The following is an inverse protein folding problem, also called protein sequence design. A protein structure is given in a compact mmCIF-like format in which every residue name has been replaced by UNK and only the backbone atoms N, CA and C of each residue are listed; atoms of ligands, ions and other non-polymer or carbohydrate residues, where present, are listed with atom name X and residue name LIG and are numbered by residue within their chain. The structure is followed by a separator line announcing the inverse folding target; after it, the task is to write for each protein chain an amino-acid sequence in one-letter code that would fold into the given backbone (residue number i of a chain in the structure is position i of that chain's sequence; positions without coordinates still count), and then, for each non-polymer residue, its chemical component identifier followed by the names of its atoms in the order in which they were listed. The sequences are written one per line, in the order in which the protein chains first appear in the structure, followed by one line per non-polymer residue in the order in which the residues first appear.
data_IF_198765865254
#
_entry.id   IF_198765865254
#
_cell.length_a   1.000
_cell.length_b   1.000
_cell.length_c   1.000
_cell.angle_alpha   90.00
_cell.angle_beta   90.00
_cell.angle_gamma   90.00
#
_symmetry.space_group_name_H-M   'P 1'
#
loop_
_entity.id
_entity.type
_entity.pdbx_description
1 polymer ?
#
# COMPACT_ATOMS: atom_id res chain seq x y z
N UNK A 1 -40.24 -19.24 -14.07
CA UNK A 1 -39.98 -17.69 -13.77
C UNK A 1 -40.33 -17.46 -12.55
N UNK A 2 -39.59 -17.58 -11.78
CA UNK A 2 -39.65 -17.29 -10.11
C UNK A 2 -39.02 -15.86 -9.77
N UNK A 3 -40.37 -14.94 -9.53
CA UNK A 3 -39.91 -13.24 -8.99
C UNK A 3 -39.42 -13.41 -7.72
N UNK A 4 -38.31 -12.95 -8.14
CA UNK A 4 -37.74 -12.84 -6.73
C UNK A 4 -37.92 -11.53 -5.81
N UNK A 5 -38.74 -11.59 -4.70
CA UNK A 5 -39.36 -10.55 -4.03
C UNK A 5 -38.11 -10.10 -3.03
N UNK A 6 -37.58 -9.02 -3.42
CA UNK A 6 -36.72 -8.00 -2.97
C UNK A 6 -37.34 -7.32 -1.60
N UNK A 7 -36.87 -7.64 -0.40
CA UNK A 7 -37.03 -7.59 0.85
C UNK A 7 -37.20 -5.36 1.26
N UNK A 8 -38.02 -4.84 1.29
CA UNK A 8 -38.09 -3.23 1.71
C UNK A 8 -37.23 -3.27 2.90
N UNK A 9 -36.88 -4.56 3.86
CA UNK A 9 -36.16 -3.52 4.80
C UNK A 9 -34.86 -2.99 4.75
N UNK A 10 -33.99 -3.41 3.66
CA UNK A 10 -33.27 -2.42 3.67
C UNK A 10 -32.88 -1.18 3.83
N UNK A 11 -33.93 -0.40 3.22
CA UNK A 11 -34.41 0.45 2.94
C UNK A 11 -34.63 1.62 4.44
N UNK A 12 -34.66 1.03 5.54
CA UNK A 12 -35.28 1.92 6.51
C UNK A 12 -34.06 2.15 7.27
N UNK A 13 -32.58 1.58 7.40
CA UNK A 13 -31.73 2.08 7.82
C UNK A 13 -31.21 3.50 7.21
N UNK A 14 -31.74 3.96 6.12
CA UNK A 14 -30.80 5.73 5.68
C UNK A 14 -31.63 6.53 6.18
N UNK A 15 -33.04 6.13 6.70
CA UNK A 15 -33.75 7.57 7.53
C UNK A 15 -33.91 7.92 8.48
N UNK A 16 -32.93 7.82 9.16
CA UNK A 16 -33.18 8.18 11.06
C UNK A 16 -31.75 8.49 11.52
N UNK A 17 -31.12 9.21 10.61
CA UNK A 17 -29.95 9.78 10.70
C UNK A 17 -30.14 11.35 10.09
N UNK A 18 -30.70 11.98 10.80
CA UNK A 18 -30.34 13.36 9.63
C UNK A 18 -29.24 14.58 10.44
N UNK A 19 -28.41 13.85 11.37
CA UNK A 19 -27.10 14.58 12.42
C UNK A 19 -26.10 14.70 11.76
N UNK A 20 -26.12 13.39 10.66
CA UNK A 20 -24.58 12.40 10.52
C UNK A 20 -24.06 12.89 9.27
N UNK A 21 -24.25 13.55 8.83
CA UNK A 21 -23.88 14.25 7.42
C UNK A 21 -22.00 14.58 7.27
N UNK A 22 -21.69 14.92 7.82
CA UNK A 22 -20.16 15.46 8.31
C UNK A 22 -19.75 13.88 8.59
N UNK A 23 -19.95 12.88 9.68
CA UNK A 23 -19.47 12.09 9.80
C UNK A 23 -18.78 10.57 8.60
N UNK A 24 -20.36 10.61 7.74
CA UNK A 24 -20.05 9.46 7.13
C UNK A 24 -19.14 10.47 5.58
N UNK A 25 -19.32 11.38 5.60
CA UNK A 25 -18.14 12.21 4.49
C UNK A 25 -16.59 12.17 5.38
N UNK A 26 -16.74 12.23 6.62
CA UNK A 26 -15.57 11.88 7.03
C UNK A 26 -14.79 10.44 7.29
N UNK A 27 -15.66 9.48 7.33
CA UNK A 27 -15.40 7.88 6.98
C UNK A 27 -15.37 7.57 5.80
N UNK A 28 -16.12 8.44 4.66
CA UNK A 28 -15.70 7.93 3.19
C UNK A 28 -14.47 8.99 2.85
N UNK A 29 -14.03 9.68 3.23
CA UNK A 29 -12.60 10.39 2.80
C UNK A 29 -11.50 9.39 3.72
N UNK A 30 -11.52 9.03 5.26
CA UNK A 30 -10.85 8.34 5.54
C UNK A 30 -10.43 7.37 5.03
N UNK A 31 -11.31 6.28 4.34
CA UNK A 31 -11.19 4.98 3.90
C UNK A 31 -10.73 5.25 2.08
N UNK A 32 -11.42 6.46 1.95
CA UNK A 32 -10.70 6.76 0.51
C UNK A 32 -9.26 7.11 0.57
N UNK A 33 -8.73 7.74 1.49
CA UNK A 33 -7.23 7.78 1.32
C UNK A 33 -6.22 6.48 1.87
N UNK A 34 -6.96 6.07 2.73
CA UNK A 34 -6.17 4.57 2.55
C UNK A 34 -6.40 3.43 1.54
N UNK A 35 -7.48 3.61 0.98
CA UNK A 35 -7.10 2.55 -0.53
C UNK A 35 -6.25 3.03 -1.37
N UNK A 36 -5.98 4.65 -1.38
CA UNK A 36 -5.01 5.66 -2.83
C UNK A 36 -3.88 5.25 -1.63
N UNK A 37 -3.52 5.09 -0.48
CA UNK A 37 -2.09 5.02 0.08
C UNK A 37 -1.60 3.61 -0.26
N UNK A 38 -2.81 2.75 0.06
CA UNK A 38 -2.50 1.05 0.19
C UNK A 38 -2.37 0.92 -2.09
N UNK A 39 -2.65 1.71 -2.75
CA UNK A 39 -2.66 1.20 -4.26
C UNK A 39 -1.21 2.15 -4.29
N UNK A 40 -0.78 3.39 -4.13
CA UNK A 40 0.24 3.92 -4.17
C UNK A 40 1.35 3.19 -3.51
N UNK A 41 1.61 2.69 -2.63
CA UNK A 41 2.67 1.99 -1.93
C UNK A 41 2.58 0.18 -3.19
N UNK A 42 1.83 -0.24 -3.20
CA UNK A 42 1.63 -1.64 -3.87
C UNK A 42 2.56 -1.00 -5.85
N UNK A 43 2.16 0.14 -6.07
CA UNK A 43 2.83 0.58 -6.92
C UNK A 43 4.02 0.63 -7.53
N UNK A 44 4.87 1.44 -5.77
CA UNK A 44 6.39 1.64 -5.45
C UNK A 44 6.57 0.23 -5.02
N UNK A 45 5.83 -1.10 -4.89
CA UNK A 45 6.94 -1.97 -4.18
C UNK A 45 6.56 -3.07 -5.93
N UNK A 46 5.71 -2.72 -6.62
CA UNK A 46 5.65 -3.69 -7.56
C UNK A 46 6.83 -3.07 -8.72
N UNK A 47 7.20 -1.52 -8.97
CA UNK A 47 7.98 -1.15 -9.30
C UNK A 47 9.83 -1.66 -8.64
N UNK A 48 9.59 -1.35 -7.91
CA UNK A 48 11.31 -2.09 -7.01
C UNK A 48 11.43 -3.74 -7.09
N UNK A 49 10.17 -4.26 -7.46
CA UNK A 49 10.17 -5.67 -7.28
C UNK A 49 10.66 -5.82 -8.43
N UNK A 50 10.05 -5.47 -9.91
CA UNK A 50 10.54 -4.84 -11.09
C UNK A 50 11.90 -4.99 -11.13
N UNK A 51 12.59 -3.99 -10.95
CA UNK A 51 13.91 -3.53 -11.10
C UNK A 51 14.72 -4.45 -10.65
N UNK A 52 14.41 -4.65 -9.94
CA UNK A 52 15.30 -6.40 -9.23
C UNK A 52 14.77 -7.77 -9.13
N UNK A 53 13.75 -7.90 -10.17
CA UNK A 53 13.32 -8.88 -10.87
C UNK A 53 14.75 -10.04 -11.01
N UNK A 54 15.73 -9.74 -11.59
CA UNK A 54 16.84 -10.54 -11.76
C UNK A 54 17.59 -10.86 -10.89
N UNK A 55 17.81 -10.11 -9.82
CA UNK A 55 18.24 -10.76 -8.65
C UNK A 55 17.57 -11.75 -7.44
N UNK A 56 16.33 -10.84 -7.20
CA UNK A 56 15.81 -10.96 -6.51
C UNK A 56 14.10 -11.47 -7.39
N UNK A 57 13.74 -12.76 -7.61
CA UNK A 57 12.28 -13.36 -8.40
C UNK A 57 11.39 -12.79 -7.09
N UNK A 58 11.79 -14.05 -5.87
CA UNK A 58 11.23 -13.65 -5.53
C UNK A 58 10.20 -12.96 -4.14
N UNK A 59 10.21 -11.33 -4.70
CA UNK A 59 9.53 -10.19 -4.56
C UNK A 59 8.70 -10.04 -5.52
N UNK A 60 8.35 -10.96 -6.08
CA UNK A 60 7.17 -11.08 -7.19
C UNK A 60 6.22 -11.94 -6.65
N UNK A 61 4.89 -11.73 -6.69
CA UNK A 61 4.01 -12.58 -7.13
C UNK A 61 3.74 -13.13 -8.69
N UNK A 62 4.19 -14.51 -8.46
CA UNK A 62 4.07 -15.54 -9.84
C UNK A 62 2.50 -15.11 -10.73
N UNK A 63 2.49 -14.30 -11.36
CA UNK A 63 1.18 -13.68 -11.68
C UNK A 63 0.43 -14.88 -12.81
N UNK A 64 -0.75 -15.49 -12.53
CA UNK A 64 -1.98 -16.41 -13.06
C UNK A 64 -2.03 -15.48 -14.11
N UNK A 65 -2.29 -16.06 -15.04
CA UNK A 65 -3.34 -15.17 -16.49
C UNK A 65 -4.49 -14.77 -16.27
N UNK A 66 -5.17 -14.84 -14.92
CA UNK A 66 -6.97 -14.89 -14.82
C UNK A 66 -6.78 -13.44 -14.23
N UNK A 67 -5.90 -12.48 -13.44
CA UNK A 67 -5.76 -11.26 -13.14
C UNK A 67 -6.24 -9.97 -13.55
N UNK A 68 -7.51 -10.34 -14.55
CA UNK A 68 -7.76 -9.62 -15.55
C UNK A 68 -8.81 -8.11 -15.08
N UNK A 69 -8.86 -8.28 -13.43
CA UNK A 69 -9.58 -6.65 -12.46
C UNK A 69 -8.29 -6.24 -11.77
N UNK A 70 -7.10 -6.67 -12.42
CA UNK A 70 -6.02 -5.57 -11.45
C UNK A 70 -5.79 -4.33 -11.69
N UNK A 71 -5.66 -3.41 -11.01
CA UNK A 71 -5.69 -2.16 -11.54
C UNK A 71 -4.02 -1.94 -11.43
N UNK A 72 -2.89 -2.52 -11.05
CA UNK A 72 -1.52 -2.09 -11.88
C UNK A 72 -1.97 -2.92 -12.72
N UNK A 73 -2.27 -3.33 -13.23
CA UNK A 73 -2.26 -3.64 -15.03
C UNK A 73 -3.03 -2.66 -15.85
N UNK A 74 -3.78 -1.71 -15.14
CA UNK A 74 -4.68 -0.96 -15.88
C UNK A 74 -3.46 -0.03 -15.78
N UNK A 75 -3.03 0.05 -15.12
CA UNK A 75 -2.24 1.69 -14.91
C UNK A 75 -1.04 1.06 -15.40
N UNK A 76 -0.29 0.35 -15.55
CA UNK A 76 1.08 0.07 -15.83
C UNK A 76 1.29 -0.18 -17.31
N UNK A 77 0.38 -0.58 -18.04
CA UNK A 77 0.38 -1.54 -19.33
C UNK A 77 1.37 -3.06 -19.03
N UNK A 78 1.44 -3.51 -18.14
CA UNK A 78 2.44 -4.56 -17.82
C UNK A 78 4.24 -4.15 -17.75
N UNK A 79 4.35 -3.26 -17.32
CA UNK A 79 5.68 -2.38 -16.85
C UNK A 79 5.90 -2.88 -15.50
N UNK A 80 4.93 -2.83 -14.65
CA UNK A 80 4.82 -3.29 -13.21
C UNK A 80 4.64 -4.61 -13.10
N UNK A 81 5.32 -4.94 -12.22
CA UNK A 81 5.25 -6.43 -11.46
C UNK A 81 4.14 -5.87 -10.17
N UNK A 82 3.44 -7.23 -9.96
CA UNK A 82 3.23 -7.54 -8.31
C UNK A 82 4.19 -7.96 -7.88
N UNK A 83 3.58 -7.16 -6.46
CA UNK A 83 5.04 -7.91 -5.00
C UNK A 83 4.12 -8.62 -4.63
N UNK A 84 5.44 -9.68 -4.00
CA UNK A 84 4.94 -10.90 -3.28
C UNK A 84 4.50 -10.38 -2.13
N UNK A 85 3.44 -11.28 -1.00
CA UNK A 85 2.85 -10.62 -0.20
C UNK A 85 3.98 -10.25 0.97
N UNK A 86 5.01 -10.96 0.73
CA UNK A 86 5.90 -10.58 1.79
C UNK A 86 6.52 -9.56 1.58
N UNK A 87 7.30 -9.03 0.65
CA UNK A 87 7.26 -7.81 0.05
C UNK A 87 6.17 -6.85 0.12
N UNK A 88 5.35 -6.64 0.26
CA UNK A 88 3.86 -6.05 0.36
C UNK A 88 4.08 -5.59 2.08
N UNK A 89 4.10 -6.59 2.51
CA UNK A 89 3.71 -6.59 4.21
C UNK A 89 5.23 -5.91 4.90
N UNK A 90 6.17 -5.98 4.33
CA UNK A 90 7.55 -5.01 4.28
C UNK A 90 7.34 -4.02 4.13
N UNK A 91 6.94 -3.49 3.06
CA UNK A 91 6.81 -2.10 2.35
C UNK A 91 5.69 -1.25 3.44
N UNK A 92 4.59 -2.28 3.71
CA UNK A 92 3.85 -1.23 4.90
C UNK A 92 4.47 -1.15 5.90
N UNK A 93 5.27 -2.13 6.74
CA UNK A 93 6.13 -1.86 8.27
C UNK A 93 7.29 -0.58 7.41
N UNK A 94 7.71 -0.32 6.75
CA UNK A 94 8.78 0.53 5.84
C UNK A 94 7.94 1.87 5.75
N UNK A 95 6.49 1.74 5.10
CA UNK A 95 5.89 3.37 5.29
C UNK A 95 5.46 3.62 6.59
N UNK A 96 5.46 2.79 7.62
CA UNK A 96 4.72 2.92 9.22
C UNK A 96 5.94 3.17 9.87
N UNK A 97 7.29 2.74 9.54
CA UNK A 97 8.50 3.38 9.97
C UNK A 97 8.70 4.86 9.59
N UNK A 98 8.43 5.28 8.41
CA UNK A 98 8.61 6.25 7.40
C UNK A 98 8.21 7.58 8.27
N UNK A 99 6.35 7.22 8.18
CA UNK A 99 5.43 8.05 8.77
C UNK A 99 5.92 8.72 9.88
N UNK A 100 5.76 7.37 11.26
CA UNK A 100 6.99 7.77 12.47
C UNK A 100 7.80 8.67 12.70
N UNK A 101 8.67 8.57 11.69
CA UNK A 101 9.93 9.20 11.99
C UNK A 101 10.01 10.23 11.43
N UNK A 102 9.38 10.97 10.69
CA UNK A 102 9.22 12.13 9.81
C UNK A 102 7.75 13.07 10.81
N UNK A 103 6.73 12.46 11.11
CA UNK A 103 5.65 12.80 11.45
C UNK A 103 5.16 13.71 10.31
N UNK A 104 4.97 14.95 10.67
CA UNK A 104 4.52 16.11 10.05
C UNK A 104 5.52 16.74 9.11
N UNK A 105 6.36 16.54 9.45
CA UNK A 105 7.78 17.79 9.05
C UNK A 105 8.88 16.19 8.66
N UNK A 106 9.65 16.88 7.34
CA UNK A 106 10.81 16.26 6.65
C UNK A 106 11.68 16.95 7.58
N UNK A 107 12.47 16.02 8.37
CA UNK A 107 14.08 16.24 9.44
C UNK A 107 14.74 16.22 7.87
N UNK A 108 15.84 17.45 7.96
CA UNK A 108 17.35 17.35 6.98
C UNK A 108 18.59 16.95 8.11
N UNK A 109 18.19 15.49 8.78
CA UNK A 109 19.48 14.86 9.47
C UNK A 109 19.82 13.88 8.07
N UNK A 110 21.21 13.70 8.44
CA UNK A 110 21.78 12.94 7.61
C UNK A 110 21.28 11.35 7.85
N UNK A 111 21.60 10.41 6.65
CA UNK A 111 21.51 8.82 7.01
C UNK A 111 20.26 8.43 7.34
N UNK A 112 19.34 9.35 6.81
CA UNK A 112 17.90 8.94 7.25
C UNK A 112 17.70 7.64 6.67
N UNK A 113 17.77 7.38 5.80
CA UNK A 113 17.43 5.99 4.89
C UNK A 113 18.37 4.78 5.62
N UNK A 114 19.52 4.69 6.16
CA UNK A 114 19.83 3.75 7.14
C UNK A 114 18.89 4.19 8.72
N UNK A 115 18.61 4.81 8.86
CA UNK A 115 17.92 4.94 10.45
C UNK A 115 16.30 4.40 10.27
N UNK A 116 15.95 4.70 9.24
CA UNK A 116 14.88 4.09 8.96
C UNK A 116 14.86 2.68 8.75
N UNK A 117 15.87 2.13 8.08
CA UNK A 117 16.05 0.58 7.69
C UNK A 117 16.38 -0.02 9.06
N UNK A 118 16.95 0.83 10.24
CA UNK A 118 17.12 0.19 11.27
C UNK A 118 16.05 -0.20 12.24
N UNK A 119 15.07 0.92 12.06
CA UNK A 119 13.64 0.78 12.84
C UNK A 119 13.09 -0.35 12.11
N UNK A 120 12.85 -0.62 10.66
CA UNK A 120 12.19 -1.71 10.02
C UNK A 120 12.68 -2.79 11.02
N UNK A 121 14.00 -3.02 10.45
CA UNK A 121 14.86 -4.53 11.01
C UNK A 121 14.45 -4.43 12.48
N UNK A 122 13.77 -3.64 13.55
CA UNK A 122 13.35 -3.96 14.90
C UNK A 122 11.69 -3.88 15.12
N UNK A 123 11.02 -3.57 14.19
CA UNK A 123 10.16 -3.80 14.37
C UNK A 123 9.65 -5.77 14.28
N UNK A 124 8.85 -5.78 15.10
CA UNK A 124 8.23 -7.53 14.97
C UNK A 124 7.83 -8.03 13.92
N UNK A 125 7.08 -6.94 12.79
CA UNK A 125 6.43 -7.50 11.99
C UNK A 125 7.92 -7.99 10.53
N UNK A 126 8.82 -7.32 10.85
CA UNK A 126 9.71 -7.55 9.79
C UNK A 126 9.91 -8.81 9.61
N UNK A 127 10.10 -9.38 8.40
CA UNK A 127 10.94 -10.40 7.79
C UNK A 127 11.52 -10.37 7.65
N UNK A 128 12.64 -11.27 8.00
CA UNK A 128 14.19 -11.09 7.44
C UNK A 128 14.59 -11.89 6.08
N UNK A 129 13.74 -11.94 5.06
CA UNK A 129 13.61 -12.42 4.10
C UNK A 129 13.92 -11.25 2.51
N UNK A 130 13.45 -10.13 3.18
CA UNK A 130 13.97 -8.79 2.37
C UNK A 130 15.42 -8.18 2.45
N UNK A 131 15.93 -8.32 1.23
CA UNK A 131 17.71 -7.55 1.28
C UNK A 131 17.27 -6.07 1.84
N UNK A 132 18.44 -5.88 2.47
CA UNK A 132 18.94 -4.36 3.06
C UNK A 132 18.79 -3.37 1.56
N UNK A 133 19.12 -3.84 0.62
CA UNK A 133 19.33 -2.63 -0.87
C UNK A 133 17.85 -2.51 -1.13
N UNK A 134 17.37 -3.83 -1.15
CA UNK A 134 15.74 -3.38 -1.63
C UNK A 134 15.31 -2.25 -0.98
N UNK A 135 15.03 -2.43 0.39
CA UNK A 135 14.48 -1.68 0.88
C UNK A 135 15.33 -0.17 1.06
N UNK A 136 16.47 -0.11 1.28
CA UNK A 136 16.90 0.96 0.47
C UNK A 136 16.52 1.85 -0.82
N UNK A 137 16.63 0.85 -1.72
CA UNK A 137 15.83 1.49 -3.27
C UNK A 137 14.07 1.47 -2.89
N UNK A 138 13.68 0.88 -2.25
CA UNK A 138 12.33 1.22 -2.04
C UNK A 138 12.18 2.80 -1.19
N UNK A 139 12.72 2.88 -0.04
CA UNK A 139 12.59 4.02 0.48
C UNK A 139 13.14 5.47 -0.16
N UNK A 140 14.24 5.18 -0.90
CA UNK A 140 14.90 6.61 -2.27
C UNK A 140 13.68 6.71 -2.64
N UNK A 141 12.98 5.52 -3.39
CA UNK A 141 12.01 6.29 -4.25
C UNK A 141 10.72 6.99 -3.17
N UNK A 142 10.56 6.29 -2.18
CA UNK A 142 9.26 7.02 -1.37
C UNK A 142 9.91 8.57 -0.80
N UNK A 143 11.67 8.59 -0.50
CA UNK A 143 11.75 9.68 -0.33
C UNK A 143 11.97 10.87 -1.31
N UNK A 144 12.07 10.32 -2.78
CA UNK A 144 12.76 11.47 -3.68
C UNK A 144 11.04 11.94 -4.36
N UNK A 145 10.00 11.37 -3.85
CA UNK A 145 8.61 11.90 -4.12
C UNK A 145 7.89 12.68 -2.84
N UNK A 146 8.85 12.93 -1.58
CA UNK A 146 8.31 13.98 -1.07
C UNK A 146 9.09 14.88 -0.77
N UNK A 147 10.30 15.40 -1.59
CA UNK A 147 10.61 16.98 -1.37
C UNK A 147 9.88 17.14 -2.06
#
# INVERSE_FOLDING_TARGET
MDDMDYNDNDLFIFNEISDNTDICRLYSESTISDIVQEAGLEYVAGYVAHQNKTKYPNLQKLTTNDDSENWIQSVSKGYLSHPSNEFMNTSKTAEKCFNNFYGEHFSKEDYVIQKIINLIKRDNEYLDCIPEEVLQCELAYTYEFAK
#
